data_IF_137557948414
#
_entry.id   IF_137557948414
#
_cell.length_a   1.000
_cell.length_b   1.000
_cell.length_c   1.000
_cell.angle_alpha   90.00
_cell.angle_beta   90.00
_cell.angle_gamma   90.00
#
_symmetry.space_group_name_H-M   'P 1'
#
loop_
_entity.id
_entity.type
_entity.pdbx_description
1 polymer ?
#
# COMPACT_ATOMS: atom_id res chain seq x y z
N UNK A 1 -14.40 -7.52 11.46
CA UNK A 1 -14.01 -6.31 11.07
C UNK A 1 -13.85 -4.85 12.11
N UNK A 2 -12.38 -4.43 11.73
CA UNK A 2 -12.21 -3.42 12.68
C UNK A 2 -12.13 -2.08 11.03
N UNK A 3 -12.31 -1.12 11.19
CA UNK A 3 -12.32 0.39 10.09
C UNK A 3 -12.37 1.53 11.08
N UNK A 4 -11.92 2.51 10.32
CA UNK A 4 -12.06 4.27 10.37
C UNK A 4 -12.28 4.58 8.81
N UNK A 5 -12.41 3.96 8.28
CA UNK A 5 -12.89 4.53 6.60
C UNK A 5 -14.91 4.72 6.70
N UNK A 6 -15.61 5.80 6.02
CA UNK A 6 -16.48 5.93 6.06
C UNK A 6 -17.44 5.07 4.84
N UNK A 7 -18.62 4.26 5.28
CA UNK A 7 -18.68 2.81 4.56
C UNK A 7 -19.99 3.35 4.20
N UNK A 8 -20.79 4.58 4.36
CA UNK A 8 -22.01 5.14 3.62
C UNK A 8 -21.99 5.71 2.17
N UNK A 9 -23.09 5.72 1.96
CA UNK A 9 -23.03 7.28 0.35
C UNK A 9 -23.98 8.07 1.08
N UNK A 10 -24.16 8.29 2.09
CA UNK A 10 -24.49 9.34 3.10
C UNK A 10 -24.36 10.21 3.15
N UNK A 11 -24.67 11.64 2.43
CA UNK A 11 -23.57 12.90 2.80
C UNK A 11 -23.96 13.35 4.09
N UNK A 12 -23.81 12.54 5.09
CA UNK A 12 -23.30 13.24 6.77
C UNK A 12 -22.08 12.59 6.65
N UNK A 13 -21.27 13.56 6.26
CA UNK A 13 -19.72 13.78 6.79
C UNK A 13 -19.72 13.89 8.29
N UNK A 14 -19.67 12.58 9.01
CA UNK A 14 -19.09 13.01 10.86
C UNK A 14 -18.03 13.32 10.44
N UNK A 15 -17.71 14.71 10.75
CA UNK A 15 -16.27 15.30 10.22
C UNK A 15 -15.42 14.29 11.60
N UNK A 16 -14.42 13.38 10.62
CA UNK A 16 -13.41 12.93 11.63
C UNK A 16 -12.38 13.57 11.72
N UNK A 17 -12.35 14.44 13.28
CA UNK A 17 -11.37 15.59 13.72
C UNK A 17 -10.33 14.46 14.09
N UNK A 18 -9.40 13.98 13.16
CA UNK A 18 -8.14 13.42 13.41
C UNK A 18 -7.10 14.66 13.52
N UNK A 19 -6.71 14.86 14.08
CA UNK A 19 -5.19 16.02 14.21
C UNK A 19 -4.44 15.03 13.20
N UNK A 20 -3.63 16.38 12.26
CA UNK A 20 -2.27 15.65 11.65
C UNK A 20 -1.32 15.56 12.59
N UNK A 21 -0.99 14.24 12.47
CA UNK A 21 0.08 13.44 13.31
C UNK A 21 -0.46 12.45 14.46
N UNK A 22 -1.25 12.64 14.47
CA UNK A 22 -2.55 11.75 15.57
C UNK A 22 -2.30 10.45 15.07
N UNK A 23 -1.63 8.99 15.71
CA UNK A 23 -1.32 7.58 15.50
C UNK A 23 -2.73 6.93 16.26
N UNK A 24 -3.20 5.97 15.22
CA UNK A 24 -4.45 5.25 15.83
C UNK A 24 -3.59 3.96 16.32
N UNK A 25 -4.04 3.35 17.63
CA UNK A 25 -3.10 2.03 17.94
C UNK A 25 -4.51 0.60 18.36
N UNK A 26 -4.29 0.10 17.81
CA UNK A 26 -4.61 -1.12 17.93
C UNK A 26 -3.75 -2.20 18.12
N UNK A 27 -4.49 -3.08 19.45
CA UNK A 27 -3.59 -4.13 19.91
C UNK A 27 -4.78 -5.70 19.91
N UNK A 28 -4.27 -6.08 19.15
CA UNK A 28 -4.78 -7.56 19.04
C UNK A 28 -4.12 -8.75 19.77
N UNK A 29 -5.19 -9.44 20.88
CA UNK A 29 -4.26 -10.56 21.09
C UNK A 29 -5.00 -11.94 21.66
N UNK A 30 -4.49 -12.56 21.58
CA UNK A 30 -5.18 -14.24 21.50
C UNK A 30 -6.49 -14.14 21.36
N UNK A 31 -6.36 -13.78 19.97
CA UNK A 31 -8.26 -13.45 19.45
C UNK A 31 -8.02 -14.09 17.64
N UNK A 32 -8.99 -14.13 16.82
CA UNK A 32 -9.30 -14.31 15.81
C UNK A 32 -10.45 -13.47 15.15
N UNK A 33 -9.70 -12.43 14.41
CA UNK A 33 -10.45 -11.35 13.82
C UNK A 33 -10.93 -11.91 12.16
N UNK A 34 -11.96 -12.25 11.95
CA UNK A 34 -12.26 -12.48 10.73
C UNK A 34 -13.04 -11.58 10.06
N UNK A 35 -12.34 -11.37 8.72
CA UNK A 35 -12.85 -10.14 8.00
C UNK A 35 -14.41 -10.22 7.34
N UNK A 36 -15.04 -12.19 7.17
CA UNK A 36 -16.43 -12.85 7.13
C UNK A 36 -17.24 -11.77 7.45
N UNK A 37 -17.00 -11.19 5.81
CA UNK A 37 -17.80 -10.32 4.73
C UNK A 37 -19.39 -10.69 5.03
N UNK A 38 -20.14 -10.22 5.25
CA UNK A 38 -21.77 -11.06 5.97
C UNK A 38 -22.64 -9.42 5.45
N UNK A 39 -23.64 -9.90 4.59
CA UNK A 39 -24.60 -8.54 4.68
C UNK A 39 -24.41 -7.80 5.94
N UNK A 40 -24.86 -6.54 6.27
CA UNK A 40 -25.00 -5.82 7.32
C UNK A 40 -26.38 -5.94 7.13
N UNK A 41 -27.30 -7.03 8.18
CA UNK A 41 -28.75 -7.15 7.93
C UNK A 41 -29.41 -5.93 9.14
N UNK A 42 -29.86 -5.65 8.86
CA UNK A 42 -30.73 -3.89 9.49
C UNK A 42 -32.40 -3.86 9.25
N UNK A 43 -32.68 -3.42 9.83
CA UNK A 43 -34.49 -2.31 9.50
C UNK A 43 -33.85 -1.12 9.97
N UNK A 44 -34.52 -0.43 9.46
CA UNK A 44 -34.28 0.85 10.04
C UNK A 44 -36.01 1.49 10.02
N UNK A 45 -35.89 2.63 11.18
CA UNK A 45 -37.32 3.01 10.77
C UNK A 45 -36.95 4.72 11.18
N UNK A 46 -37.80 5.41 10.11
CA UNK A 46 -36.93 6.41 10.14
C UNK A 46 -38.49 7.36 9.48
N UNK A 47 -38.26 8.31 10.11
CA UNK A 47 -40.01 8.71 9.15
C UNK A 47 -39.16 10.12 7.87
N UNK A 48 -40.06 9.30 7.02
CA UNK A 48 -40.11 10.04 5.76
C UNK A 48 -40.27 11.37 5.66
N UNK A 49 -41.20 12.66 4.13
CA UNK A 49 -41.05 13.48 4.57
C UNK A 49 -42.13 13.49 4.80
N UNK A 50 -43.29 12.89 4.76
CA UNK A 50 -44.23 13.50 4.96
C UNK A 50 -44.80 13.19 6.83
N UNK A 51 -43.70 12.72 7.12
CA UNK A 51 -43.49 12.32 9.25
C UNK A 51 -43.99 11.18 9.23
N UNK A 52 -44.34 10.20 8.32
CA UNK A 52 -44.50 9.00 8.67
C UNK A 52 -43.31 7.77 8.40
N UNK A 53 -43.48 7.11 10.12
CA UNK A 53 -42.66 6.18 10.16
C UNK A 53 -42.59 5.25 8.91
N UNK A 54 -41.71 4.88 8.41
CA UNK A 54 -41.39 4.32 7.34
C UNK A 54 -40.15 3.08 7.97
N UNK A 55 -40.37 1.78 7.69
CA UNK A 55 -39.46 0.63 7.72
C UNK A 55 -38.67 0.25 6.94
N UNK A 56 -37.66 0.85 6.23
CA UNK A 56 -36.49 0.05 5.33
C UNK A 56 -36.12 -0.97 5.41
N UNK A 57 -36.03 -2.33 5.07
CA UNK A 57 -35.35 -3.79 5.03
C UNK A 57 -34.10 -3.59 4.23
N UNK A 58 -33.06 -3.10 4.56
CA UNK A 58 -31.50 -3.35 4.15
C UNK A 58 -30.83 -4.42 3.85
N UNK A 59 -31.63 -5.93 3.45
CA UNK A 59 -30.92 -6.88 3.57
C UNK A 59 -30.33 -6.93 2.19
N UNK A 60 -30.07 -6.46 1.68
CA UNK A 60 -28.80 -6.84 0.54
C UNK A 60 -28.82 -5.47 -0.61
N UNK A 61 -28.95 -3.90 0.04
CA UNK A 61 -28.58 -3.30 -0.91
C UNK A 61 -27.14 -2.28 -0.81
N UNK A 62 -26.42 -2.47 0.35
CA UNK A 62 -25.28 -2.04 0.68
C UNK A 62 -24.38 -2.83 0.83
N UNK A 63 -23.48 -3.10 0.01
CA UNK A 63 -21.91 -3.86 0.00
C UNK A 63 -21.01 -2.53 1.24
N UNK A 64 -20.27 -2.82 2.43
CA UNK A 64 -19.41 -2.09 2.84
C UNK A 64 -18.03 -2.82 2.10
N UNK A 65 -17.74 -1.86 1.16
CA UNK A 65 -16.88 -1.76 0.32
C UNK A 65 -15.06 -2.23 1.04
N UNK A 66 -15.25 -3.09 2.24
CA UNK A 66 -13.92 -3.30 2.97
C UNK A 66 -13.97 -4.93 2.97
N UNK A 67 -12.38 -5.44 2.51
CA UNK A 67 -12.27 -6.70 1.56
C UNK A 67 -11.39 -7.35 2.75
N UNK A 68 -11.08 -6.74 3.69
CA UNK A 68 -10.20 -7.09 5.38
C UNK A 68 -10.76 -7.26 6.26
N UNK A 69 -10.11 -7.75 7.51
CA UNK A 69 -10.60 -7.63 8.65
C UNK A 69 -10.01 -6.38 8.93
N UNK A 70 -9.12 -5.57 8.80
CA UNK A 70 -9.05 -4.44 9.36
C UNK A 70 -8.44 -3.53 8.04
N UNK A 71 -9.30 -2.61 8.11
CA UNK A 71 -9.15 -1.57 7.21
C UNK A 71 -9.20 0.01 7.80
N UNK A 72 -7.73 0.75 7.32
CA UNK A 72 -7.75 1.69 7.94
C UNK A 72 -7.32 3.04 7.18
N UNK A 73 -7.66 3.97 7.20
CA UNK A 73 -7.25 5.13 6.52
C UNK A 73 -6.73 6.56 7.05
N UNK A 74 -5.94 6.05 8.37
CA UNK A 74 -5.83 6.99 9.41
C UNK A 74 -4.33 6.13 9.91
N UNK A 75 -3.10 7.15 10.29
CA UNK A 75 -1.98 6.50 10.75
C UNK A 75 -2.26 5.50 11.75
N UNK A 76 -1.15 3.98 11.44
CA UNK A 76 -1.51 3.46 12.13
C UNK A 76 -0.83 2.55 13.28
N UNK A 77 -0.46 1.98 14.55
CA UNK A 77 0.49 0.90 14.69
C UNK A 77 -0.61 -0.04 15.28
N UNK A 78 -0.16 -1.22 14.76
CA UNK A 78 -0.67 -1.97 14.56
C UNK A 78 0.25 -3.73 15.59
N UNK A 79 -0.33 -4.40 16.74
CA UNK A 79 0.04 -4.99 17.53
C UNK A 79 -0.51 -6.44 17.43
N UNK A 80 -0.17 -7.64 16.64
CA UNK A 80 -1.21 -8.55 16.78
C UNK A 80 -0.12 -9.50 17.70
N UNK A 81 -0.71 -10.32 18.62
CA UNK A 81 0.27 -11.18 19.57
C UNK A 81 -0.48 -12.03 20.42
N UNK A 82 0.30 -13.14 20.66
CA UNK A 82 -0.41 -14.00 21.74
C UNK A 82 -1.31 -15.05 20.60
N UNK A 83 -0.83 -15.69 19.69
CA UNK A 83 -1.43 -16.43 18.68
C UNK A 83 -3.04 -16.22 18.00
N UNK A 84 -2.82 -14.81 18.38
CA UNK A 84 -4.16 -14.01 17.24
C UNK A 84 -4.14 -14.69 15.56
N UNK A 85 -5.03 -14.65 15.15
CA UNK A 85 -5.07 -14.87 13.34
C UNK A 85 -5.75 -13.47 13.03
N UNK A 86 -5.58 -12.82 11.92
CA UNK A 86 -6.18 -11.95 11.80
C UNK A 86 -6.42 -12.49 10.40
N UNK A 87 -7.56 -12.04 9.23
CA UNK A 87 -7.93 -11.75 7.80
C UNK A 87 -7.74 -10.60 7.10
N UNK A 88 -6.84 -10.59 6.88
CA UNK A 88 -6.32 -9.65 5.87
C UNK A 88 -5.53 -7.96 6.84
N UNK A 89 -5.18 -7.09 6.03
CA UNK A 89 -5.05 -5.61 6.26
C UNK A 89 -4.85 -4.72 5.73
N UNK A 90 -5.85 -3.75 5.75
CA UNK A 90 -5.52 -2.60 4.36
C UNK A 90 -5.29 -1.48 5.08
N UNK A 91 -4.06 -0.56 4.83
CA UNK A 91 -4.16 0.68 5.52
C UNK A 91 -3.69 1.57 3.72
N UNK A 92 -4.80 2.54 3.76
CA UNK A 92 -5.04 3.75 2.70
C UNK A 92 -4.36 4.84 3.50
N UNK A 93 -3.62 5.27 2.66
CA UNK A 93 -3.56 7.08 2.98
C UNK A 93 -4.50 7.33 2.93
N UNK A 94 -5.03 8.20 4.38
CA UNK A 94 -6.35 9.26 4.47
C UNK A 94 -5.96 10.84 4.35
N UNK A 95 -6.73 11.43 3.75
CA UNK A 95 -6.61 12.80 3.83
C UNK A 95 -6.84 13.31 5.54
N UNK A 96 -5.49 13.41 6.13
CA UNK A 96 -5.86 14.40 7.40
C UNK A 96 -5.50 15.66 7.40
N UNK A 97 -5.26 16.05 6.56
CA UNK A 97 -4.81 17.94 6.43
C UNK A 97 -5.65 18.92 6.85
N UNK A 98 -5.37 18.93 8.24
CA UNK A 98 -6.31 20.19 8.94
C UNK A 98 -5.33 21.69 8.71
N UNK A 99 -5.77 22.62 7.47
CA UNK A 99 -5.10 23.55 7.66
C UNK A 99 -5.75 24.08 8.70
N UNK A 100 -6.27 24.03 10.08
CA UNK A 100 -6.58 25.12 11.09
C UNK A 100 -5.41 24.47 12.27
N UNK A 101 -4.66 23.41 12.20
CA UNK A 101 -3.71 22.96 12.98
C UNK A 101 -2.19 23.10 11.91
N UNK A 102 -2.31 23.05 10.87
CA UNK A 102 -0.78 23.89 10.33
C UNK A 102 -0.45 24.99 10.56
N UNK A 103 0.33 24.72 11.71
CA UNK A 103 0.82 26.33 11.93
C UNK A 103 2.39 26.84 11.81
N UNK A 104 2.94 25.85 10.32
CA UNK A 104 4.15 25.96 9.99
C UNK A 104 4.41 26.14 9.33
N UNK A 105 3.56 26.95 7.87
CA UNK A 105 3.92 27.29 6.93
C UNK A 105 4.07 25.93 5.96
N UNK A 106 5.26 26.00 4.87
CA UNK A 106 5.93 25.06 4.49
C UNK A 106 6.26 23.93 5.15
N UNK A 107 6.65 24.17 6.37
CA UNK A 107 7.38 23.03 7.23
C UNK A 107 5.85 22.19 7.59
N UNK A 108 4.68 22.74 7.80
CA UNK A 108 3.63 22.12 8.13
C UNK A 108 3.59 20.95 7.07
N UNK A 109 4.03 20.64 6.02
CA UNK A 109 4.10 19.77 5.15
C UNK A 109 4.70 18.99 5.14
N UNK A 110 6.26 18.49 6.00
CA UNK A 110 7.17 17.66 6.75
C UNK A 110 7.20 16.56 7.10
N UNK A 111 5.86 16.35 7.00
CA UNK A 111 5.23 14.85 8.26
C UNK A 111 5.13 13.95 6.94
N UNK A 112 5.35 12.92 7.53
CA UNK A 112 5.33 11.30 6.60
C UNK A 112 4.64 10.17 7.31
N UNK A 113 3.74 9.74 6.68
CA UNK A 113 2.54 9.23 7.14
C UNK A 113 3.07 7.44 7.73
N UNK A 114 3.07 7.41 8.89
CA UNK A 114 4.44 6.55 9.60
C UNK A 114 3.29 5.04 9.93
N UNK A 115 2.89 4.01 9.82
CA UNK A 115 2.30 3.25 9.74
C UNK A 115 3.44 1.86 10.38
N UNK A 116 2.86 1.05 11.07
CA UNK A 116 3.77 0.17 11.89
C UNK A 116 2.74 -1.02 11.78
N UNK A 117 3.34 -2.22 11.83
CA UNK A 117 2.30 -3.68 11.86
C UNK A 117 3.82 -4.34 12.80
N UNK A 118 3.03 -4.95 13.99
CA UNK A 118 4.27 -5.86 14.72
C UNK A 118 3.26 -7.34 15.03
N UNK A 119 3.86 -8.62 13.91
CA UNK A 119 2.80 -9.79 14.17
C UNK A 119 3.67 -10.37 14.97
N UNK A 120 3.33 -11.46 16.44
CA UNK A 120 4.67 -12.05 17.30
C UNK A 120 3.42 -13.18 17.69
N UNK A 121 4.48 -14.22 16.97
CA UNK A 121 3.58 -15.18 17.79
C UNK A 121 2.15 -15.45 17.18
N UNK A 122 1.60 -15.07 15.86
CA UNK A 122 0.24 -14.91 15.23
C UNK A 122 0.58 -15.23 13.71
N UNK A 123 -0.97 -15.03 13.34
CA UNK A 123 -0.91 -15.19 12.07
C UNK A 123 -2.06 -14.43 11.04
N UNK A 124 -1.25 -13.68 10.23
CA UNK A 124 -2.20 -12.73 9.08
C UNK A 124 -2.38 -13.78 7.67
N UNK A 125 -3.92 -13.75 7.34
CA UNK A 125 -4.13 -14.46 6.40
C UNK A 125 -4.46 -13.69 4.87
N UNK A 126 -5.07 -13.85 3.64
CA UNK A 126 -5.44 -13.34 3.12
C UNK A 126 -6.65 -13.10 3.77
N UNK A 127 -7.71 -11.87 3.44
CA UNK A 127 -8.92 -11.37 3.30
C UNK A 127 -9.63 -11.40 2.28
N UNK A 128 -11.02 -11.74 2.13
CA UNK A 128 -11.83 -11.99 1.10
C UNK A 128 -12.70 -10.66 0.80
N UNK A 129 -12.04 -10.02 -0.66
CA UNK A 129 -12.32 -8.75 -0.78
C UNK A 129 -13.85 -9.00 -1.92
N UNK A 130 -14.52 -10.21 -1.83
CA UNK A 130 -15.67 -10.58 -2.43
C UNK A 130 -16.71 -10.65 -1.62
N UNK A 131 -17.79 -10.44 -1.57
CA UNK A 131 -19.19 -10.92 -0.54
C UNK A 131 -19.36 -12.33 -0.61
N UNK A 132 -19.87 -13.06 0.18
CA UNK A 132 -19.74 -14.41 0.22
C UNK A 132 -20.86 -15.35 0.08
N UNK A 133 -21.70 -14.34 0.60
CA UNK A 133 -23.35 -14.50 0.73
C UNK A 133 -24.06 -14.92 -0.56
N UNK A 134 -23.48 -14.72 -2.33
CA UNK A 134 -24.02 -14.60 -3.23
C UNK A 134 -23.24 -15.93 -3.73
N UNK A 135 -22.64 -16.33 -3.53
CA UNK A 135 -22.08 -18.03 -4.03
C UNK A 135 -20.62 -18.39 -3.52
N UNK A 136 -21.25 -19.36 -3.20
CA UNK A 136 -20.67 -20.79 -2.42
C UNK A 136 -20.11 -22.00 -3.20
N UNK A 137 -19.29 -22.44 -3.22
CA UNK A 137 -19.24 -23.51 -3.76
C UNK A 137 -18.04 -24.23 -2.33
N UNK A 138 -18.57 -25.78 -2.38
CA UNK A 138 -17.83 -27.51 -1.79
C UNK A 138 -16.20 -26.84 -1.80
N UNK A 139 -15.47 -26.04 -0.92
CA UNK A 139 -14.03 -26.09 -0.40
C UNK A 139 -13.54 -25.01 -1.05
N UNK A 140 -14.13 -23.92 -1.80
CA UNK A 140 -13.70 -23.01 -2.75
C UNK A 140 -14.71 -22.05 -2.02
N UNK A 141 -14.69 -21.69 -0.88
CA UNK A 141 -15.19 -20.20 -0.77
C UNK A 141 -13.86 -19.14 -1.04
N UNK A 142 -14.03 -18.16 -1.11
CA UNK A 142 -13.23 -16.72 -1.45
C UNK A 142 -12.03 -17.05 -0.52
N UNK A 143 -12.10 -17.50 0.25
CA UNK A 143 -11.19 -18.12 1.80
C UNK A 143 -10.81 -19.36 1.86
N UNK A 144 -9.23 -19.76 2.49
CA UNK A 144 -8.12 -18.81 1.44
C UNK A 144 -7.76 -18.92 0.23
N UNK A 145 -7.18 -18.09 -0.12
CA UNK A 145 -6.42 -18.16 -1.37
C UNK A 145 -5.38 -19.42 -1.82
N UNK A 146 -5.80 -19.70 -3.14
CA UNK A 146 -5.91 -20.83 -3.67
C UNK A 146 -4.17 -20.82 -4.52
N UNK A 147 -3.96 -19.37 -4.24
CA UNK A 147 -2.52 -18.91 -5.08
C UNK A 147 -2.59 -18.65 -6.21
N UNK A 148 -3.99 -18.65 -7.06
CA UNK A 148 -4.16 -18.73 -8.22
C UNK A 148 -4.06 -17.24 -9.02
N UNK A 149 -3.65 -15.99 -8.24
CA UNK A 149 -3.70 -14.60 -8.66
C UNK A 149 -2.91 -14.24 -9.81
N UNK A 150 -2.96 -14.77 -11.26
CA UNK A 150 -2.89 -13.65 -12.65
C UNK A 150 -4.07 -12.37 -12.05
N UNK A 151 -2.80 -10.92 -12.71
CA UNK A 151 -3.34 -10.01 -12.70
C UNK A 151 -5.03 -10.07 -13.55
N UNK A 152 -5.74 -9.34 -13.02
CA UNK A 152 -7.49 -9.81 -13.52
C UNK A 152 -7.95 -8.39 -14.68
N UNK A 153 -8.48 -8.60 -15.56
CA UNK A 153 -8.78 -7.73 -16.91
C UNK A 153 -9.92 -6.96 -16.16
N UNK A 154 -9.99 -5.92 -16.33
CA UNK A 154 -11.40 -5.30 -15.69
C UNK A 154 -11.51 -4.92 -17.21
N UNK A 155 -12.92 -5.39 -17.57
CA UNK A 155 -13.42 -5.10 -18.94
C UNK A 155 -13.78 -3.57 -19.00
N UNK A 156 -14.29 -3.07 -18.44
CA UNK A 156 -15.05 -1.73 -17.61
C UNK A 156 -14.14 -0.71 -17.76
N UNK A 157 -12.62 -0.77 -16.98
CA UNK A 157 -12.06 0.15 -17.29
C UNK A 157 -10.54 -0.04 -18.37
N UNK A 158 -10.64 -0.71 -18.72
CA UNK A 158 -9.76 -1.51 -19.69
C UNK A 158 -8.43 -1.89 -18.90
N UNK A 159 -8.04 -1.86 -17.92
CA UNK A 159 -6.64 -1.94 -17.01
C UNK A 159 -7.09 -3.61 -16.48
N UNK A 160 -5.71 -4.03 -16.66
CA UNK A 160 -5.35 -5.38 -15.76
C UNK A 160 -4.99 -4.45 -14.39
N UNK A 161 -5.47 -5.59 -13.27
CA UNK A 161 -5.47 -5.33 -12.06
C UNK A 161 -4.85 -6.75 -10.99
N UNK A 162 -3.99 -6.39 -9.54
CA UNK A 162 -3.90 -7.28 -8.70
C UNK A 162 -5.34 -7.78 -8.99
N UNK A 163 -5.42 -9.07 -8.32
CA UNK A 163 -6.83 -9.91 -7.64
C UNK A 163 -6.98 -10.03 -6.57
N UNK A 164 -7.74 -9.09 -6.41
CA UNK A 164 -7.71 -8.66 -4.59
C UNK A 164 -8.03 -9.85 -3.75
N UNK A 165 -8.64 -11.26 -4.03
CA UNK A 165 -8.65 -12.20 -3.14
C UNK A 165 -7.68 -12.96 -2.22
N UNK A 166 -6.54 -12.42 -2.66
CA UNK A 166 -5.32 -12.93 -1.80
C UNK A 166 -4.87 -12.18 -1.01
N UNK A 167 -4.97 -11.18 -0.89
CA UNK A 167 -4.27 -9.58 -0.27
C UNK A 167 -4.47 -10.18 0.99
N UNK A 168 -3.46 -10.47 1.83
CA UNK A 168 -2.97 -10.20 3.35
C UNK A 168 -2.49 -8.73 3.99
N UNK A 169 -1.73 -8.13 3.10
CA UNK A 169 -1.48 -6.74 3.51
C UNK A 169 -1.35 -6.17 2.55
N UNK A 170 -2.17 -5.03 2.75
CA UNK A 170 -2.20 -3.63 1.42
C UNK A 170 -2.47 -2.50 1.84
N UNK A 171 -1.39 -1.90 1.42
CA UNK A 171 -0.93 -0.20 1.35
C UNK A 171 -1.31 0.59 0.22
N UNK A 172 -1.76 1.40 0.63
CA UNK A 172 -1.98 2.32 -0.91
C UNK A 172 -2.19 4.19 -0.40
N UNK A 173 -1.46 4.68 -1.22
CA UNK A 173 -1.24 6.16 -1.40
C UNK A 173 -2.15 6.70 -1.69
N UNK A 174 -2.37 7.79 -1.19
CA UNK A 174 -3.17 8.86 -1.86
C UNK A 174 -2.46 9.75 -2.86
N UNK A 175 -3.03 10.12 -4.21
CA UNK A 175 -2.12 10.20 -5.00
C UNK A 175 -2.38 12.38 -4.58
N UNK A 176 -3.21 13.27 -3.85
CA UNK A 176 -3.36 13.86 -3.81
C UNK A 176 -2.65 14.31 -2.42
N UNK A 177 -2.63 13.43 -1.60
CA UNK A 177 -1.86 13.70 0.23
C UNK A 177 -0.42 14.45 -0.67
N UNK A 178 0.03 15.52 0.33
CA UNK A 178 1.49 16.02 0.53
C UNK A 178 2.55 14.85 1.28
N UNK A 179 2.01 14.25 1.99
CA UNK A 179 3.03 12.89 2.97
C UNK A 179 3.56 11.93 2.23
N UNK A 180 4.89 11.29 2.50
CA UNK A 180 4.98 10.14 1.72
C UNK A 180 4.53 8.98 3.05
N UNK A 181 4.18 8.06 2.58
CA UNK A 181 4.00 6.98 3.41
C UNK A 181 4.91 5.90 3.43
N UNK A 182 4.78 5.83 5.27
CA UNK A 182 5.99 5.03 5.46
C UNK A 182 5.60 3.58 6.62
N UNK A 183 5.87 2.66 5.98
CA UNK A 183 5.59 1.43 6.28
C UNK A 183 6.40 0.42 6.88
N UNK A 184 6.28 0.19 8.23
CA UNK A 184 7.16 -0.77 9.04
C UNK A 184 6.42 -1.91 9.51
N UNK A 185 6.30 -3.34 8.56
CA UNK A 185 6.09 -4.52 9.05
C UNK A 185 7.21 -5.67 9.61
N UNK A 186 6.74 -5.81 10.67
CA UNK A 186 7.92 -6.79 11.47
C UNK A 186 6.84 -7.89 11.36
N UNK A 187 6.98 -9.36 11.17
CA UNK A 187 6.78 -11.06 12.02
C UNK A 187 8.25 -11.62 12.59
N UNK A 188 7.74 -11.86 13.56
CA UNK A 188 8.32 -12.43 14.39
C UNK A 188 7.98 -13.68 15.23
N UNK A 189 9.35 -14.35 15.79
CA UNK A 189 8.46 -15.51 16.76
C UNK A 189 7.63 -16.92 16.33
N UNK A 190 8.37 -16.70 14.93
CA UNK A 190 7.43 -17.95 13.98
C UNK A 190 6.06 -17.57 13.88
N UNK A 191 6.26 -15.91 13.52
CA UNK A 191 4.52 -15.34 12.90
C UNK A 191 4.54 -16.24 11.48
N UNK A 192 3.27 -16.06 10.44
CA UNK A 192 3.07 -16.56 9.70
C UNK A 192 2.55 -15.64 8.91
N UNK A 193 2.36 -15.09 8.12
CA UNK A 193 2.01 -14.11 6.66
C UNK A 193 1.83 -15.57 5.22
N UNK A 194 0.46 -14.92 5.00
CA UNK A 194 -0.41 -16.13 4.23
C UNK A 194 -1.47 -15.36 3.25
N UNK A 195 -0.72 -14.96 2.23
CA UNK A 195 -1.01 -14.16 1.48
C UNK A 195 -0.29 -13.35 0.64
N UNK A 196 -0.47 -12.21 -0.36
CA UNK A 196 0.21 -11.74 -1.11
C UNK A 196 -0.11 -9.99 -0.22
N UNK A 197 1.12 -9.37 -0.64
CA UNK A 197 1.43 -7.57 -0.18
C UNK A 197 1.25 -7.38 -0.99
N UNK A 198 0.38 -6.00 -1.15
CA UNK A 198 0.19 -4.96 -2.48
C UNK A 198 0.53 -3.76 -1.80
N UNK A 199 1.65 -3.31 -2.59
CA UNK A 199 2.22 -1.82 -2.27
C UNK A 199 1.54 -0.89 -3.37
N UNK A 200 0.76 0.31 -3.00
CA UNK A 200 0.97 1.31 -4.68
C UNK A 200 1.05 2.78 -3.86
N UNK A 201 2.16 3.22 -4.37
CA UNK A 201 2.26 4.10 -4.37
C UNK A 201 2.09 5.06 -5.78
N UNK A 202 2.23 6.52 -5.64
CA UNK A 202 2.55 7.68 -6.25
C UNK A 202 2.95 8.49 -6.21
N UNK A 203 3.45 9.81 -6.99
CA UNK A 203 3.95 10.99 -6.63
C UNK A 203 3.06 11.89 -6.22
N UNK A 204 3.53 11.94 -4.64
CA UNK A 204 2.49 13.04 -3.85
C UNK A 204 2.16 14.21 -3.99
N UNK A 205 1.16 15.16 -4.21
CA UNK A 205 0.69 15.75 -5.02
C UNK A 205 0.35 16.10 -6.60
N UNK A 206 -0.63 15.03 -7.16
CA UNK A 206 -0.67 14.66 -8.62
C UNK A 206 -1.46 15.71 -9.02
N UNK A 207 -2.59 16.35 -8.52
CA UNK A 207 -3.17 17.67 -9.32
C UNK A 207 -2.58 18.32 -9.20
N UNK A 208 -1.39 19.58 -9.02
CA UNK A 208 -1.75 20.45 -8.15
C UNK A 208 0.46 20.73 -9.39
N UNK A 209 1.05 19.98 -10.30
CA UNK A 209 1.89 19.70 -10.60
C UNK A 209 2.10 20.17 -11.67
N UNK A 210 1.56 22.12 -11.53
CA UNK A 210 1.75 23.06 -12.57
C UNK A 210 1.17 24.45 -12.03
N UNK A 211 0.88 24.51 -10.77
CA UNK A 211 1.08 26.13 -10.05
C UNK A 211 1.62 26.33 -8.55
N UNK A 212 2.00 27.59 -8.31
CA UNK A 212 2.47 28.36 -7.52
C UNK A 212 1.07 28.61 -6.81
N UNK A 213 0.58 27.48 -5.87
CA UNK A 213 -1.15 27.31 -5.86
C UNK A 213 -0.74 28.63 -4.15
N UNK A 214 0.47 29.25 -3.52
CA UNK A 214 0.07 30.03 -3.37
C UNK A 214 0.28 31.33 -3.62
N UNK A 215 0.66 31.62 -4.92
CA UNK A 215 0.98 32.54 -5.73
C UNK A 215 1.97 33.65 -5.42
N UNK A 216 2.95 33.23 -4.83
CA UNK A 216 3.99 33.85 -4.02
C UNK A 216 5.42 34.05 -5.77
N UNK A 217 5.42 33.37 -6.49
CA UNK A 217 6.35 33.45 -7.27
C UNK A 217 7.55 32.77 -7.04
N UNK A 218 7.29 31.27 -6.02
CA UNK A 218 8.23 30.36 -5.26
C UNK A 218 7.57 29.30 -5.10
N UNK A 219 8.14 28.40 -5.81
CA UNK A 219 7.86 26.99 -6.04
C UNK A 219 8.44 26.06 -4.80
N UNK A 220 7.71 25.60 -3.81
CA UNK A 220 7.89 25.35 -2.48
C UNK A 220 7.30 23.90 -2.28
N UNK A 221 7.46 23.31 -1.04
CA UNK A 221 7.15 22.20 -0.63
C UNK A 221 5.50 21.78 -1.09
N UNK A 222 4.63 22.70 -0.46
CA UNK A 222 3.41 22.71 -0.31
C UNK A 222 2.91 23.23 -1.77
N UNK A 223 3.58 22.99 -2.71
CA UNK A 223 3.11 23.14 -4.62
C UNK A 223 3.57 21.27 -5.14
N UNK A 224 4.43 21.01 -4.28
CA UNK A 224 4.69 19.40 -4.36
C UNK A 224 5.13 18.99 -5.64
N UNK A 225 5.54 17.58 -5.91
CA UNK A 225 6.24 17.06 -6.99
C UNK A 225 5.58 16.76 -8.31
N UNK A 226 6.77 17.65 -9.18
CA UNK A 226 5.77 17.62 -10.76
C UNK A 226 7.03 16.58 -11.20
N UNK A 227 6.26 15.30 -12.01
CA UNK A 227 7.25 13.92 -13.19
C UNK A 227 7.47 14.88 -14.16
N UNK A 228 6.85 16.05 -14.62
CA UNK A 228 6.86 16.79 -16.14
C UNK A 228 7.86 17.44 -15.61
N UNK A 229 8.19 18.72 -14.46
CA UNK A 229 8.76 19.55 -14.42
C UNK A 229 8.36 20.49 -14.39
N UNK A 230 8.26 22.03 -13.67
CA UNK A 230 8.15 23.28 -13.59
C UNK A 230 8.89 23.99 -14.25
N UNK A 231 8.31 25.02 -14.67
CA UNK A 231 9.32 26.48 -15.42
C UNK A 231 8.98 27.72 -14.54
N UNK A 232 9.48 27.90 -13.72
CA UNK A 232 10.12 28.44 -12.95
C UNK A 232 9.76 30.20 -13.55
N UNK A 233 11.03 30.24 -14.62
CA UNK A 233 11.23 31.42 -15.11
C UNK A 233 10.41 31.47 -15.97
N UNK A 234 9.28 30.58 -16.91
CA UNK A 234 8.30 31.21 -17.75
C UNK A 234 9.15 31.41 -19.27
N UNK A 235 10.65 30.65 -19.56
CA UNK A 235 11.47 30.81 -21.38
C UNK A 235 10.71 29.50 -21.66
N UNK A 236 9.90 28.33 -21.14
CA UNK A 236 9.49 27.42 -21.98
C UNK A 236 10.06 26.53 -21.96
N UNK A 237 11.29 26.20 -21.07
CA UNK A 237 12.28 25.26 -20.40
C UNK A 237 11.80 24.97 -18.95
N UNK A 238 11.87 23.60 -18.81
CA UNK A 238 11.66 22.45 -17.11
C UNK A 238 12.81 22.92 -16.66
N UNK A 239 13.22 23.26 -15.39
CA UNK A 239 14.42 23.15 -14.92
C UNK A 239 13.68 23.14 -13.04
N UNK A 240 12.67 22.56 -12.82
CA UNK A 240 12.49 21.70 -11.22
C UNK A 240 11.61 20.72 -11.11
N UNK A 241 12.15 19.80 -10.90
CA UNK A 241 10.91 18.79 -10.33
C UNK A 241 9.81 19.19 -9.15
N UNK A 242 10.26 20.47 -8.45
CA UNK A 242 9.46 20.62 -7.55
C UNK A 242 9.49 20.11 -5.93
N UNK A 243 8.73 20.37 -5.23
CA UNK A 243 8.62 19.47 -3.64
C UNK A 243 9.21 19.85 -2.87
N UNK A 244 9.73 18.51 -1.91
CA UNK A 244 10.31 18.91 -0.58
C UNK A 244 12.00 19.31 -0.98
N UNK A 245 12.78 19.73 -0.16
CA UNK A 245 13.90 19.76 0.16
C UNK A 245 14.56 18.92 -0.13
N UNK A 246 14.37 17.78 0.25
CA UNK A 246 14.48 16.42 -0.22
C UNK A 246 13.97 15.62 -0.63
N UNK A 247 14.48 15.31 -1.85
CA UNK A 247 13.36 14.37 -3.30
C UNK A 247 12.91 12.72 -1.99
N UNK A 248 13.75 12.53 -1.25
CA UNK A 248 12.94 11.43 -0.86
C UNK A 248 11.98 11.32 0.52
N UNK A 249 11.13 12.70 0.44
CA UNK A 249 10.09 12.92 1.29
C UNK A 249 9.05 13.15 -0.02
N UNK A 250 9.23 13.05 -0.90
CA UNK A 250 8.28 12.57 -2.26
C UNK A 250 8.03 10.82 -2.17
N UNK A 251 8.93 10.53 -1.63
CA UNK A 251 9.12 8.80 -2.07
C UNK A 251 7.95 8.03 -0.63
N UNK A 252 7.52 7.18 -1.28
CA UNK A 252 6.66 6.24 -0.17
C UNK A 252 7.64 4.76 0.21
N UNK A 253 7.45 4.22 1.51
CA UNK A 253 8.14 2.57 1.54
C UNK A 253 7.29 2.41 2.07
N UNK A 254 7.51 0.51 1.61
CA UNK A 254 6.93 -0.62 2.42
C UNK A 254 8.52 -1.23 2.98
N UNK A 255 8.69 -1.50 4.20
CA UNK A 255 9.58 -2.09 5.13
C UNK A 255 8.97 -3.43 5.31
N UNK A 256 8.85 -4.84 4.85
CA UNK A 256 8.69 -6.05 5.43
C UNK A 256 9.95 -6.81 5.92
N UNK A 257 9.54 -6.87 7.22
CA UNK A 257 10.58 -7.82 8.11
C UNK A 257 9.79 -9.34 8.39
N UNK A 258 10.62 -10.07 7.99
CA UNK A 258 10.51 -11.18 8.41
C UNK A 258 11.56 -12.21 9.53
N UNK A 259 11.46 -12.15 10.68
CA UNK A 259 12.60 -12.72 11.89
C UNK A 259 12.09 -13.74 12.80
N UNK A 260 12.90 -14.25 13.17
CA UNK A 260 13.53 -15.22 14.07
C UNK A 260 12.13 -16.43 14.02
N UNK A 261 12.56 -17.30 12.66
CA UNK A 261 11.71 -18.20 11.85
C UNK A 261 10.19 -18.00 12.00
N UNK A 262 9.99 -16.90 11.19
CA UNK A 262 8.48 -16.52 10.41
C UNK A 262 8.55 -16.65 9.03
N UNK A 263 7.52 -17.24 8.83
CA UNK A 263 7.10 -17.38 7.45
C UNK A 263 6.35 -16.33 6.62
N UNK A 264 6.63 -16.46 4.88
CA UNK A 264 5.91 -15.43 4.11
C UNK A 264 5.56 -16.79 2.99
N UNK A 265 3.79 -16.86 3.23
CA UNK A 265 3.80 -17.29 2.01
C UNK A 265 2.54 -16.98 0.56
N UNK A 266 3.13 -16.34 -0.33
CA UNK A 266 2.50 -15.12 -1.29
C UNK A 266 3.60 -14.52 -2.46
N UNK A 267 2.49 -13.43 -3.21
CA UNK A 267 4.02 -12.30 -3.62
C UNK A 267 3.87 -11.16 -3.20
N UNK A 268 5.01 -10.69 -3.89
CA UNK A 268 4.82 -8.64 -3.77
C UNK A 268 4.33 -7.94 -4.86
N UNK A 269 2.98 -7.28 -4.77
CA UNK A 269 2.90 -7.02 -5.82
C UNK A 269 3.01 -5.41 -5.48
N UNK A 270 3.72 -4.61 -6.10
CA UNK A 270 4.22 -3.45 -6.63
C UNK A 270 3.72 -2.28 -7.64
N UNK A 271 2.64 -1.49 -6.92
CA UNK A 271 2.81 -0.51 -8.47
C UNK A 271 3.33 0.88 -7.86
N UNK A 272 4.07 1.67 -8.73
CA UNK A 272 4.50 2.87 -8.55
C UNK A 272 4.70 3.82 -9.78
N UNK A 273 4.91 4.81 -9.29
CA UNK A 273 5.26 5.97 -10.61
C UNK A 273 6.49 6.30 -10.74
N UNK A 274 7.19 6.32 -11.90
CA UNK A 274 8.59 6.53 -12.23
C UNK A 274 9.03 7.80 -13.20
N UNK A 275 10.00 8.49 -13.33
CA UNK A 275 10.34 9.31 -14.20
C UNK A 275 12.18 8.86 -14.52
N UNK A 276 12.20 8.88 -15.62
CA UNK A 276 13.86 8.60 -16.15
C UNK A 276 14.67 9.45 -16.09
N UNK A 277 15.99 9.77 -15.93
CA UNK A 277 16.98 10.91 -16.09
C UNK A 277 16.94 11.77 -17.04
N UNK A 278 15.63 12.05 -18.12
CA UNK A 278 15.46 13.14 -19.02
C UNK A 278 14.32 13.70 -18.90
N UNK A 279 13.94 13.60 -17.54
CA UNK A 279 12.87 14.08 -16.70
C UNK A 279 12.94 14.51 -15.53
N UNK A 280 14.52 14.30 -15.10
CA UNK A 280 15.07 15.02 -13.75
C UNK A 280 16.14 15.90 -13.88
N UNK A 281 15.61 17.34 -13.05
CA UNK A 281 15.94 18.68 -13.01
C UNK A 281 16.67 18.83 -12.23
N UNK A 282 16.49 18.62 -10.97
CA UNK A 282 17.08 19.09 -9.87
C UNK A 282 16.79 18.13 -8.65
N UNK A 283 16.85 16.98 -8.49
CA UNK A 283 16.43 16.01 -7.68
C UNK A 283 18.11 15.65 -6.85
N UNK A 284 18.57 15.79 -6.35
CA UNK A 284 19.56 15.85 -4.97
C UNK A 284 20.18 14.51 -4.78
N UNK A 285 19.61 13.67 -4.56
CA UNK A 285 20.27 12.04 -4.78
C UNK A 285 19.77 11.43 -5.85
N UNK A 286 19.53 11.96 -6.82
CA UNK A 286 19.22 11.67 -8.02
C UNK A 286 18.21 10.40 -8.59
N UNK A 287 18.22 9.17 -8.53
CA UNK A 287 18.08 7.88 -9.34
C UNK A 287 17.86 7.04 -7.83
N UNK A 288 16.44 6.05 -7.37
CA UNK A 288 16.24 5.63 -6.41
C UNK A 288 15.91 4.05 -6.53
N UNK A 289 16.15 3.51 -7.74
CA UNK A 289 15.26 2.68 -8.25
C UNK A 289 16.03 1.89 -9.62
N UNK A 290 15.73 0.61 -10.30
CA UNK A 290 16.21 0.32 -11.60
C UNK A 290 14.88 -0.27 -11.82
N UNK A 291 14.40 0.09 -13.74
CA UNK A 291 13.49 -1.39 -14.20
C UNK A 291 14.04 -1.58 -15.05
N UNK A 292 12.98 -3.28 -14.92
CA UNK A 292 13.25 -4.10 -15.39
C UNK A 292 13.49 -4.00 -17.09
N UNK A 293 12.70 -3.18 -17.49
CA UNK A 293 13.59 -2.78 -18.88
C UNK A 293 14.01 -1.29 -18.94
N UNK A 294 14.84 -1.04 -20.20
CA UNK A 294 15.52 0.26 -20.33
C UNK A 294 14.40 1.23 -20.67
N UNK A 295 14.79 2.23 -20.30
CA UNK A 295 14.38 3.82 -19.75
C UNK A 295 14.69 4.35 -21.43
N UNK A 296 13.39 5.33 -22.31
CA UNK A 296 13.82 5.19 -23.62
C UNK A 296 13.85 7.24 -23.31
N UNK A 297 14.74 7.59 -24.28
CA UNK A 297 14.61 9.09 -24.37
C UNK A 297 13.46 9.89 -24.95
N UNK A 298 13.07 10.94 -25.17
CA UNK A 298 11.76 11.42 -26.66
C UNK A 298 11.74 11.06 -27.58
N UNK A 299 12.98 10.80 -28.05
CA UNK A 299 13.23 10.15 -29.70
C UNK A 299 13.02 8.70 -29.64
N UNK A 300 12.83 7.86 -28.50
CA UNK A 300 12.80 6.49 -28.49
C UNK A 300 14.03 5.45 -28.62
N UNK A 301 15.24 6.46 -27.88
CA UNK A 301 16.72 5.49 -28.15
C UNK A 301 16.78 5.21 -26.57
N UNK A 302 17.11 3.98 -26.23
CA UNK A 302 17.57 3.46 -25.00
C UNK A 302 18.94 4.72 -24.65
N UNK A 303 18.46 4.96 -23.22
CA UNK A 303 19.55 5.85 -22.38
C UNK A 303 20.21 5.24 -20.71
N UNK A 304 18.89 4.55 -19.99
CA UNK A 304 19.23 4.39 -19.01
C UNK A 304 18.44 2.84 -19.06
N UNK A 305 18.39 2.50 -17.30
CA UNK A 305 17.67 1.33 -16.58
C UNK A 305 17.23 2.27 -14.89
N UNK A 306 18.07 2.85 -14.96
CA UNK A 306 17.72 3.62 -13.27
C UNK A 306 16.53 4.87 -13.66
N UNK A 307 15.74 5.12 -12.82
CA UNK A 307 14.99 5.58 -12.54
C UNK A 307 14.11 6.39 -10.99
N UNK A 308 14.13 7.40 -11.31
CA UNK A 308 12.98 7.84 -9.61
C UNK A 308 11.52 7.43 -9.43
N UNK A 309 11.86 6.47 -8.54
CA UNK A 309 10.11 5.62 -8.11
C UNK A 309 9.55 6.67 -7.32
N UNK A 310 8.50 6.76 -7.55
CA UNK A 310 7.42 6.94 -6.49
C UNK A 310 7.64 6.16 -4.93
N UNK A 311 7.55 4.91 -5.30
CA UNK A 311 8.14 4.17 -4.14
C UNK A 311 9.07 3.14 -3.90
N UNK A 312 9.19 2.43 -2.64
CA UNK A 312 10.57 1.74 -2.77
C UNK A 312 9.90 0.56 -1.55
N UNK A 313 9.82 -0.74 -2.03
CA UNK A 313 9.73 -2.00 -1.56
C UNK A 313 10.61 -2.91 -0.91
N UNK A 314 10.83 -2.72 0.08
CA UNK A 314 11.92 -3.19 0.94
C UNK A 314 11.59 -4.83 1.46
N UNK A 315 12.49 -6.22 1.17
CA UNK A 315 11.59 -7.58 1.97
C UNK A 315 13.76 -7.65 2.55
N UNK A 316 13.11 -8.00 4.17
CA UNK A 316 14.29 -8.36 4.87
C UNK A 316 13.83 -9.77 5.71
N UNK A 317 14.67 -11.09 5.50
CA UNK A 317 14.74 -12.36 6.20
C UNK A 317 15.72 -12.46 6.81
N UNK A 318 15.41 -12.81 8.36
CA UNK A 318 16.23 -12.68 9.08
C UNK A 318 15.90 -14.20 10.04
N UNK A 319 17.21 -14.54 10.75
CA UNK A 319 17.19 -15.25 11.78
C UNK A 319 16.21 -16.81 11.55
N UNK A 320 16.48 -17.34 10.66
CA UNK A 320 15.84 -18.50 10.13
C UNK A 320 14.34 -18.37 9.17
N UNK A 321 13.82 -17.54 9.05
CA UNK A 321 13.03 -16.81 8.56
C UNK A 321 12.73 -17.66 7.23
N UNK A 322 11.78 -17.91 6.07
CA UNK A 322 11.28 -18.29 4.84
C UNK A 322 10.20 -17.64 4.39
N UNK A 323 10.44 -16.97 3.00
CA UNK A 323 9.33 -16.86 1.66
C UNK A 323 9.31 -17.77 0.85
N UNK A 324 8.30 -18.08 0.78
CA UNK A 324 7.87 -19.32 -0.26
C UNK A 324 6.65 -18.20 -1.57
N UNK A 325 7.74 -17.87 -2.21
CA UNK A 325 6.95 -16.90 -3.62
C UNK A 325 5.86 -17.24 -4.18
N UNK A 326 5.01 -17.20 -4.34
CA UNK A 326 4.33 -17.24 -5.43
C UNK A 326 4.38 -16.58 -6.60
N UNK A 327 3.83 -16.68 -8.03
CA UNK A 327 2.71 -15.98 -8.95
C UNK A 327 4.37 -14.87 -9.39
N UNK A 328 4.01 -13.57 -9.55
CA UNK A 328 4.84 -12.60 -10.15
C UNK A 328 5.32 -11.78 -8.44
N UNK A 329 6.40 -11.45 -8.43
CA UNK A 329 6.81 -10.79 -7.45
C UNK A 329 7.69 -9.30 -7.42
N UNK A 330 7.88 -8.59 -7.53
CA UNK A 330 8.74 -7.35 -7.67
C UNK A 330 8.44 -6.72 -6.41
N UNK A 331 10.07 -6.48 -6.10
CA UNK A 331 10.56 -5.56 -4.83
C UNK A 331 12.18 -4.76 -5.51
N UNK A 332 12.21 -3.67 -4.54
CA UNK A 332 13.64 -3.01 -5.13
C UNK A 332 14.82 -3.49 -4.29
N UNK A 333 14.81 -3.97 -3.09
CA UNK A 333 15.33 -4.40 -2.40
C UNK A 333 15.31 -5.73 -1.34
N UNK A 334 16.04 -6.90 -1.93
CA UNK A 334 15.73 -8.17 -0.52
C UNK A 334 17.23 -8.67 -0.08
N UNK A 335 16.62 -8.24 0.99
CA UNK A 335 17.79 -9.24 2.04
C UNK A 335 17.82 -10.32 2.58
N UNK A 336 18.38 -11.31 2.80
CA UNK A 336 18.33 -12.55 3.12
C UNK A 336 19.48 -12.91 4.37
N UNK A 337 19.35 -13.18 5.31
CA UNK A 337 20.39 -12.88 6.52
C UNK A 337 19.91 -14.22 7.27
N UNK A 338 21.42 -14.75 8.21
CA UNK A 338 21.05 -15.66 8.75
C UNK A 338 20.47 -17.03 9.33
N UNK A 339 20.78 -17.52 7.80
CA UNK A 339 20.17 -19.10 7.46
C UNK A 339 18.94 -18.65 7.19
N UNK A 340 17.88 -17.68 7.00
CA UNK A 340 16.67 -17.53 6.19
C UNK A 340 17.20 -17.75 4.99
N UNK A 341 15.67 -17.98 4.34
CA UNK A 341 15.37 -18.80 2.97
C UNK A 341 14.60 -18.61 1.81
N UNK A 342 14.66 -17.89 0.72
CA UNK A 342 13.59 -17.80 -0.29
C UNK A 342 13.59 -19.17 -0.97
N UNK A 343 12.41 -19.12 -1.41
CA UNK A 343 12.13 -20.36 -2.50
C UNK A 343 11.19 -19.84 -3.42
N UNK A 344 11.86 -19.73 -4.87
CA UNK A 344 10.81 -19.13 -5.84
C UNK A 344 10.15 -20.52 -6.40
N UNK A 345 8.88 -20.25 -6.21
CA UNK A 345 8.49 -21.62 -6.44
C UNK A 345 8.33 -21.80 -8.10
N UNK A 346 7.78 -22.98 -9.11
CA UNK A 346 7.92 -22.98 -10.17
C UNK A 346 6.24 -22.43 -10.98
N UNK A 347 6.88 -21.77 -11.87
CA UNK A 347 5.86 -21.04 -12.14
C UNK A 347 5.93 -19.47 -11.60
N UNK A 348 6.76 -19.48 -10.74
CA UNK A 348 7.27 -18.26 -9.70
C UNK A 348 8.23 -17.32 -10.49
N UNK A 349 7.73 -15.64 -10.40
CA UNK A 349 9.02 -14.94 -10.62
C UNK A 349 9.35 -13.74 -9.47
N UNK A 350 10.62 -13.98 -9.45
CA UNK A 350 10.98 -12.50 -8.61
C UNK A 350 11.82 -11.67 -9.22
N UNK A 351 11.75 -10.20 -8.97
CA UNK A 351 12.39 -9.57 -9.63
C UNK A 351 12.77 -8.68 -8.58
N UNK A 352 14.26 -8.15 -8.66
CA UNK A 352 14.40 -7.04 -7.28
C UNK A 352 15.68 -6.34 -7.53
N UNK A 353 15.95 -4.94 -7.69
CA UNK A 353 17.59 -4.51 -8.34
C UNK A 353 18.53 -4.76 -7.40
N UNK A 354 18.20 -5.09 -5.79
CA UNK A 354 19.68 -5.80 -5.27
C UNK A 354 18.74 -6.70 -4.32
N UNK A 355 19.49 -8.11 -4.61
CA UNK A 355 19.30 -9.45 -3.45
C UNK A 355 20.68 -9.87 -3.12
N UNK A 356 20.13 -9.66 -1.64
CA UNK A 356 21.76 -9.96 -0.68
C UNK A 356 21.39 -11.29 0.12
N UNK A 357 22.77 -11.92 0.03
CA UNK A 357 22.15 -13.43 0.60
C UNK A 357 23.68 -14.03 1.53
N UNK A 358 23.44 -13.64 2.94
CA UNK A 358 24.13 -13.55 3.92
C UNK A 358 24.36 -14.23 4.96
N UNK A 359 25.37 -14.82 5.62
CA UNK A 359 25.36 -15.66 7.05
C UNK A 359 24.43 -17.08 6.97
N UNK A 360 24.90 -17.89 5.74
CA UNK A 360 24.41 -19.22 5.69
C UNK A 360 23.04 -19.09 4.60
N UNK A 361 22.29 -17.85 4.15
CA UNK A 361 21.39 -17.91 3.80
C UNK A 361 21.30 -18.60 2.59
N UNK A 362 19.79 -18.69 1.82
CA UNK A 362 19.91 -19.53 0.23
C UNK A 362 18.61 -18.77 0.06
N UNK A 363 18.68 -18.94 -1.85
CA UNK A 363 17.74 -18.96 -2.83
C UNK A 363 17.39 -19.76 -3.07
N UNK A 364 16.35 -20.80 -3.09
CA UNK A 364 16.34 -22.31 -4.20
C UNK A 364 15.07 -21.73 -5.37
N UNK A 365 15.76 -22.13 -6.19
CA UNK A 365 14.70 -22.12 -7.81
C UNK A 365 14.26 -23.67 -7.57
N UNK A 366 12.97 -23.61 -8.16
CA UNK A 366 12.26 -24.76 -8.65
C UNK A 366 12.34 -25.14 -10.05
N UNK A 367 12.32 -25.55 -10.49
CA UNK A 367 12.42 -26.14 -12.02
C UNK A 367 11.61 -27.32 -12.56
N UNK A 368 10.44 -27.70 -12.81
CA UNK A 368 9.86 -28.97 -13.50
C UNK A 368 11.16 -28.35 -15.42
N UNK A 369 11.16 -30.03 -15.12
CA UNK A 369 12.20 -30.16 -16.11
C UNK A 369 11.00 -31.08 -17.38
#
# INVERSE_FOLDING_TARGET
MITSQHMWDDTAYVDHDWDDGDTFTLNIANSTIDDDYEYFYFTDDYNNADGKVTTEDWRTSELASLGTAVTLDVESNINITNNSRVAGITLSQGDTYDATYATGGDSAYVHTWDNTIVVDNSTVTSGAVTPLEGSGWFGNSSEPSDYSGNAVYDTTTGTWYHNPNDTALSFSDDPDSYYSMKNNVTFTNGSTLMGDVVFTSNFNNADDANADSNGDGVISASDGFSPIGYDTNNDGVEDTNGGWSHDNDNVDELNLKLDNGSKWVGDAYFSYEYIAPADMYDLEDGTNSLEPSSTVDKWGNVVDDKTFQSGIFTVALDNGSEWDTVNASNVDTLTVNNGSQVNVADSSSLIADTITLTNGSTMNLSFLW
#
